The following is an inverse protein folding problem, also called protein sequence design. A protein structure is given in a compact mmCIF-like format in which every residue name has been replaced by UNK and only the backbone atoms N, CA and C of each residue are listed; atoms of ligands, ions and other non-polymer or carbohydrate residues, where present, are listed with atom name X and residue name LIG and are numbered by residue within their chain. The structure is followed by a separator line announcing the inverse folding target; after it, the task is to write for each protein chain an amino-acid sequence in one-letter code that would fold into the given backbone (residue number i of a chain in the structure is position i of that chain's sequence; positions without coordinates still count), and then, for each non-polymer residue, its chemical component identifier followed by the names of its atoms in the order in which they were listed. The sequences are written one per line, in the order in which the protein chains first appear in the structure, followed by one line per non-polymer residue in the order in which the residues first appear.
data_IF_036557537908
#
_entry.id   IF_036557537908
#
_cell.length_a   1.000
_cell.length_b   1.000
_cell.length_c   1.000
_cell.angle_alpha   90.00
_cell.angle_beta   90.00
_cell.angle_gamma   90.00
#
_symmetry.space_group_name_H-M   'P 1'
#
loop_
_entity.id
_entity.type
_entity.pdbx_description
1 polymer ?
#
# COMPACT_ATOMS: atom_id res chain seq x y z
N UNK A 1 -26.98 -20.36 8.27
CA UNK A 1 -25.98 -21.36 7.33
C UNK A 1 -25.25 -20.30 6.45
N UNK A 2 -23.84 -20.60 7.07
CA UNK A 2 -22.77 -20.12 6.17
C UNK A 2 -22.66 -20.36 5.12
N UNK A 3 -23.23 -19.78 4.05
CA UNK A 3 -22.29 -20.25 2.40
C UNK A 3 -21.57 -19.51 2.08
N UNK A 4 -20.57 -19.83 1.30
CA UNK A 4 -20.12 -18.91 0.53
C UNK A 4 -19.94 -18.37 -0.57
N UNK A 5 -19.68 -16.92 -0.15
CA UNK A 5 -20.12 -15.75 -1.23
C UNK A 5 -19.18 -15.69 -2.51
N UNK A 6 -17.80 -15.86 -1.97
CA UNK A 6 -16.85 -16.04 -3.19
C UNK A 6 -15.80 -15.34 -2.36
N UNK A 7 -14.52 -15.39 -3.28
CA UNK A 7 -13.30 -14.82 -2.16
C UNK A 7 -12.99 -13.89 -3.25
N UNK A 8 -11.95 -12.98 -3.11
CA UNK A 8 -11.41 -12.10 -4.18
C UNK A 8 -10.25 -12.74 -4.56
N UNK A 9 -9.99 -12.29 -5.69
CA UNK A 9 -9.28 -13.03 -7.11
C UNK A 9 -7.83 -12.55 -7.08
N UNK A 10 -7.41 -12.28 -5.85
CA UNK A 10 -5.84 -11.58 -5.46
C UNK A 10 -4.95 -12.95 -4.90
N UNK A 11 -3.43 -12.74 -5.80
CA UNK A 11 -2.53 -13.14 -4.82
C UNK A 11 -1.30 -12.69 -5.23
N UNK A 12 -0.57 -13.08 -3.44
CA UNK A 12 0.85 -12.31 -3.52
C UNK A 12 1.42 -12.98 -3.09
N UNK A 13 2.79 -13.45 -3.69
CA UNK A 13 3.48 -14.51 -3.47
C UNK A 13 5.09 -13.96 -3.72
N UNK A 14 5.98 -14.97 -2.96
CA UNK A 14 7.05 -14.92 -2.82
C UNK A 14 7.88 -16.39 -3.36
N UNK A 15 8.21 -16.39 -4.47
CA UNK A 15 9.24 -16.89 -5.47
C UNK A 15 10.55 -17.21 -5.44
N UNK A 16 10.62 -18.06 -5.55
CA UNK A 16 12.90 -18.03 -5.79
C UNK A 16 13.63 -16.88 -5.61
N UNK A 17 12.93 -15.92 -4.52
CA UNK A 17 13.58 -14.51 -4.04
C UNK A 17 12.99 -13.19 -5.03
N UNK A 18 11.92 -14.03 -5.96
CA UNK A 18 10.88 -12.55 -6.92
C UNK A 18 9.77 -12.91 -6.23
N UNK A 19 9.33 -11.36 -5.61
CA UNK A 19 7.91 -10.85 -5.28
C UNK A 19 7.34 -10.94 -6.44
N UNK A 20 6.00 -11.50 -6.13
CA UNK A 20 5.18 -12.17 -7.51
C UNK A 20 3.35 -11.16 -6.86
N UNK A 21 2.79 -10.35 -7.32
CA UNK A 21 1.31 -10.36 -7.31
C UNK A 21 0.46 -10.22 -8.66
N UNK A 22 -0.94 -10.61 -8.49
CA UNK A 22 -2.07 -10.79 -8.89
C UNK A 22 -3.08 -10.35 -8.56
N UNK A 23 -4.01 -9.20 -9.24
CA UNK A 23 -5.21 -9.05 -8.48
C UNK A 23 -6.24 -8.90 -9.43
N UNK A 24 -7.23 -9.55 -9.39
CA UNK A 24 -8.82 -9.09 -9.76
C UNK A 24 -8.59 -9.95 -11.43
N UNK A 25 -8.72 -9.35 -12.35
CA UNK A 25 -8.49 -9.48 -13.68
C UNK A 25 -7.39 -9.41 -14.43
N UNK A 26 -6.22 -9.97 -14.19
CA UNK A 26 -5.11 -10.01 -14.14
C UNK A 26 -4.60 -10.49 -15.69
N UNK A 27 -5.71 -10.91 -15.98
CA UNK A 27 -5.76 -11.36 -17.71
C UNK A 27 -5.81 -10.38 -18.80
N UNK A 28 -6.99 -9.55 -18.19
CA UNK A 28 -7.41 -8.99 -19.46
C UNK A 28 -8.96 -9.64 -19.68
N UNK A 29 -9.30 -10.59 -19.07
CA UNK A 29 -10.59 -10.84 -20.10
C UNK A 29 -11.94 -10.10 -20.15
N UNK A 30 -12.04 -9.23 -19.33
CA UNK A 30 -13.29 -8.61 -19.53
C UNK A 30 -13.40 -7.47 -21.12
N UNK A 31 -14.07 -7.29 -21.78
CA UNK A 31 -14.20 -6.90 -23.13
C UNK A 31 -14.20 -5.57 -23.39
N UNK A 32 -13.56 -5.26 -23.90
CA UNK A 32 -13.25 -3.91 -24.40
C UNK A 32 -12.17 -3.38 -23.15
N UNK A 33 -11.52 -4.15 -21.82
CA UNK A 33 -10.75 -3.42 -21.37
C UNK A 33 -8.80 -3.13 -22.18
N UNK A 34 -8.52 -2.24 -21.52
CA UNK A 34 -7.40 -1.27 -21.74
C UNK A 34 -5.94 -1.66 -20.97
N UNK A 35 -4.90 -2.13 -21.27
CA UNK A 35 -3.82 -2.35 -20.66
C UNK A 35 -3.02 -1.34 -20.62
N UNK A 36 -2.03 -0.72 -18.90
CA UNK A 36 -0.75 -0.04 -19.08
C UNK A 36 0.12 -0.99 -18.37
N UNK A 37 1.33 -1.28 -19.23
CA UNK A 37 2.66 -1.91 -19.07
C UNK A 37 4.01 -1.18 -18.58
N UNK A 38 4.95 -1.14 -17.80
CA UNK A 38 5.90 -0.75 -17.68
C UNK A 38 6.62 -2.50 -17.31
N UNK A 39 8.05 -1.77 -17.95
CA UNK A 39 8.79 -3.22 -18.04
C UNK A 39 10.30 -2.29 -17.75
N UNK A 40 10.77 -2.98 -17.02
CA UNK A 40 12.59 -2.73 -16.52
C UNK A 40 13.36 -4.18 -16.42
N UNK A 41 14.12 -4.19 -17.95
CA UNK A 41 14.38 -5.35 -17.98
C UNK A 41 16.05 -5.32 -16.93
N UNK A 42 16.29 -4.19 -16.41
CA UNK A 42 17.84 -4.59 -15.83
C UNK A 42 17.90 -4.32 -14.44
N UNK A 43 16.43 -3.95 -13.94
CA UNK A 43 15.99 -4.46 -12.55
C UNK A 43 14.91 -6.08 -11.85
N UNK A 44 14.72 -6.14 -13.58
CA UNK A 44 13.77 -7.40 -13.31
C UNK A 44 12.87 -6.87 -12.77
N UNK A 45 11.80 -6.33 -13.57
CA UNK A 45 10.72 -5.55 -12.87
C UNK A 45 9.40 -5.23 -14.01
N UNK A 46 8.32 -5.89 -14.08
CA UNK A 46 7.40 -6.13 -14.48
C UNK A 46 6.14 -5.64 -13.84
N UNK A 47 5.04 -4.52 -14.62
CA UNK A 47 3.90 -4.27 -13.57
C UNK A 47 2.99 -4.30 -14.95
N UNK A 48 1.52 -4.39 -14.86
CA UNK A 48 0.37 -4.66 -15.80
C UNK A 48 -0.47 -4.20 -14.61
N UNK A 49 -1.22 -3.10 -15.89
CA UNK A 49 -2.47 -2.47 -15.31
C UNK A 49 -3.59 -3.03 -16.41
N UNK A 50 -4.94 -3.44 -15.39
CA UNK A 50 -5.76 -4.02 -16.71
C UNK A 50 -6.73 -2.88 -15.96
N UNK A 51 -7.59 -1.85 -17.10
CA UNK A 51 -8.45 -0.89 -16.64
C UNK A 51 -10.13 -1.21 -17.49
N UNK A 52 -10.70 -0.81 -17.00
CA UNK A 52 -12.07 -0.47 -17.75
C UNK A 52 -12.25 -0.37 -19.42
N UNK A 53 -12.69 -0.11 -20.19
CA UNK A 53 -12.93 0.69 -21.68
C UNK A 53 -13.21 2.14 -21.40
N UNK A 54 -13.53 2.89 -20.31
CA UNK A 54 -13.56 4.07 -20.14
C UNK A 54 -12.54 4.51 -19.36
N UNK A 55 -11.36 3.50 -18.62
CA UNK A 55 -10.25 4.18 -18.29
C UNK A 55 -10.68 4.45 -16.93
N UNK A 56 -11.78 4.85 -15.88
CA UNK A 56 -12.40 4.79 -14.88
C UNK A 56 -12.03 3.52 -13.60
N UNK A 57 -11.98 2.33 -13.74
CA UNK A 57 -11.87 1.34 -12.89
C UNK A 57 -10.63 0.60 -13.28
N UNK A 58 -10.10 -0.08 -12.46
CA UNK A 58 -9.18 -0.68 -12.41
C UNK A 58 -10.00 -2.45 -11.84
N UNK A 59 -9.61 -2.91 -13.30
CA UNK A 59 -10.07 -4.51 -13.35
C UNK A 59 -9.40 -5.42 -12.77
N UNK A 60 -7.86 -5.22 -12.81
CA UNK A 60 -6.85 -6.00 -12.11
C UNK A 60 -5.53 -5.23 -12.48
N UNK A 61 -4.10 -6.17 -12.13
CA UNK A 61 -2.81 -6.18 -11.78
C UNK A 61 -2.49 -7.26 -12.02
N UNK A 62 -0.86 -6.93 -12.70
CA UNK A 62 0.37 -7.98 -12.52
C UNK A 62 1.27 -6.98 -11.90
N UNK A 63 1.66 -7.58 -10.99
CA UNK A 63 3.35 -6.91 -10.63
C UNK A 63 3.99 -8.29 -9.96
N UNK A 64 5.52 -8.21 -10.35
CA UNK A 64 6.62 -9.08 -10.51
C UNK A 64 8.19 -7.95 -10.13
N UNK A 65 8.73 -8.50 -9.20
CA UNK A 65 10.19 -8.06 -9.01
C UNK A 65 9.97 -7.11 -8.20
N UNK A 66 9.23 -5.79 -8.35
CA UNK A 66 8.58 -4.94 -7.62
C UNK A 66 7.03 -5.07 -7.16
N UNK A 67 7.06 -5.22 -5.85
CA UNK A 67 5.05 -5.34 -5.33
C UNK A 67 5.04 -4.30 -4.38
N UNK A 68 6.07 -3.08 -4.65
CA UNK A 68 5.14 -2.00 -3.39
C UNK A 68 4.23 -1.98 -3.73
N UNK A 69 3.56 -1.41 -5.06
CA UNK A 69 2.51 -0.58 -5.11
C UNK A 69 1.31 -1.62 -5.09
N UNK A 70 1.13 -3.10 -4.41
CA UNK A 70 0.01 -4.28 -4.63
C UNK A 70 -1.20 -3.60 -3.85
N UNK A 71 -0.68 -3.05 -2.36
CA UNK A 71 -1.62 -3.10 -1.49
C UNK A 71 -2.63 -2.02 -1.74
N UNK A 72 -1.99 -0.72 -2.66
CA UNK A 72 -2.89 0.44 -3.68
C UNK A 72 -3.85 -0.30 -4.03
N UNK A 73 -3.06 -1.09 -5.67
CA UNK A 73 -3.91 -1.53 -6.14
C UNK A 73 -4.57 -2.49 -5.93
N UNK A 74 -4.26 -2.79 -5.00
CA UNK A 74 -5.76 -4.32 -4.25
C UNK A 74 -6.91 -3.25 -4.06
N UNK A 75 -6.44 -2.04 -2.82
CA UNK A 75 -7.77 -1.44 -2.34
C UNK A 75 -8.63 -0.82 -3.41
N UNK A 76 -7.77 -0.09 -4.66
CA UNK A 76 -8.36 0.04 -5.75
C UNK A 76 -9.65 -0.88 -6.33
N UNK A 77 -9.31 -1.87 -6.57
CA UNK A 77 -10.23 -2.83 -7.45
C UNK A 77 -11.43 -3.59 -6.08
N UNK A 78 -10.76 -3.56 -4.89
CA UNK A 78 -12.13 -4.22 -3.80
C UNK A 78 -12.85 -3.10 -4.01
N UNK A 79 -12.56 -1.99 -3.71
CA UNK A 79 -13.52 -0.46 -3.43
C UNK A 79 -14.15 0.14 -4.63
N UNK A 80 -13.68 -0.50 -5.59
CA UNK A 80 -14.01 0.21 -7.08
C UNK A 80 -13.77 2.09 -6.80
N UNK A 81 -12.80 2.15 -6.56
CA UNK A 81 -12.11 3.44 -6.41
C UNK A 81 -11.83 3.94 -7.96
N UNK A 82 -12.57 5.01 -8.50
CA UNK A 82 -11.96 6.14 -9.47
C UNK A 82 -10.63 5.66 -9.43
N UNK A 83 -9.93 5.56 -10.79
CA UNK A 83 -8.74 6.13 -11.38
C UNK A 83 -8.66 7.24 -11.69
N UNK A 84 -7.24 7.62 -11.37
CA UNK A 84 -6.74 9.05 -11.76
C UNK A 84 -6.44 9.31 -12.92
N UNK A 85 -6.58 10.34 -13.96
CA UNK A 85 -6.58 10.95 -15.03
C UNK A 85 -5.66 9.92 -15.58
N UNK A 86 -4.52 9.92 -14.98
CA UNK A 86 -3.35 9.05 -15.71
C UNK A 86 -3.27 7.82 -15.08
N UNK A 87 -3.60 6.62 -15.56
CA UNK A 87 -3.38 5.60 -14.49
C UNK A 87 -2.21 4.56 -14.60
N UNK A 88 -1.59 5.02 -15.65
CA UNK A 88 0.23 4.23 -15.38
C UNK A 88 0.89 4.95 -14.30
N UNK A 89 0.59 6.18 -13.94
CA UNK A 89 1.16 6.72 -12.65
C UNK A 89 1.29 6.37 -11.44
N UNK A 90 0.17 5.19 -11.41
CA UNK A 90 -0.09 4.42 -10.57
C UNK A 90 1.62 2.67 -10.44
N UNK A 91 1.69 2.86 -11.70
CA UNK A 91 2.96 1.78 -11.32
C UNK A 91 4.32 1.90 -12.15
N UNK A 92 4.03 3.60 -12.41
CA UNK A 92 5.72 4.19 -13.05
C UNK A 92 6.23 4.59 -11.58
N UNK A 93 8.23 4.11 -11.70
CA UNK A 93 8.62 4.17 -10.62
C UNK A 93 9.03 5.75 -10.10
N UNK A 94 9.11 6.17 -9.14
CA UNK A 94 8.87 7.27 -8.48
C UNK A 94 10.06 8.14 -8.47
N UNK A 95 10.41 8.55 -10.01
CA UNK A 95 11.90 9.71 -10.41
C UNK A 95 11.73 10.76 -10.28
N UNK A 96 10.90 11.29 -9.69
CA UNK A 96 10.88 13.13 -9.68
C UNK A 96 10.63 13.88 -9.23
N UNK A 97 10.72 13.25 -7.34
CA UNK A 97 10.00 14.21 -6.47
C UNK A 97 8.76 13.95 -6.11
N UNK A 98 7.81 13.77 -7.14
CA UNK A 98 6.39 13.97 -7.18
C UNK A 98 6.17 12.20 -6.24
N UNK A 99 5.83 12.29 -5.04
CA UNK A 99 5.24 11.08 -4.61
C UNK A 99 4.66 10.32 -5.63
N UNK A 100 4.03 9.01 -5.44
CA UNK A 100 3.59 8.07 -6.74
C UNK A 100 2.00 8.41 -5.98
N UNK A 101 0.96 8.33 -7.07
CA UNK A 101 -0.55 8.88 -6.66
C UNK A 101 -1.09 7.91 -5.27
N UNK A 102 -1.30 8.08 -3.74
CA UNK A 102 -1.54 7.33 -3.31
C UNK A 102 -3.56 7.36 -3.05
N UNK A 103 -4.13 6.02 -2.94
CA UNK A 103 -5.37 6.38 -2.62
C UNK A 103 -4.81 6.49 -1.07
N UNK A 104 -5.34 8.03 -1.05
CA UNK A 104 -5.45 8.82 0.34
C UNK A 104 -6.51 7.72 1.18
N UNK A 105 -6.04 7.05 2.23
CA UNK A 105 -6.84 6.23 3.30
C UNK A 105 -8.28 6.98 3.79
N UNK A 106 -8.39 8.06 3.49
CA UNK A 106 -9.55 8.69 3.70
C UNK A 106 -10.38 8.39 2.55
N UNK A 107 -10.05 8.21 1.65
CA UNK A 107 -11.46 7.37 0.38
C UNK A 107 -11.96 6.06 0.97
N UNK A 108 -10.84 5.37 1.44
CA UNK A 108 -11.85 3.90 2.25
C UNK A 108 -12.75 3.89 3.07
N UNK A 109 -14.01 3.35 2.99
CA UNK A 109 -14.67 2.54 3.91
C UNK A 109 -14.45 2.39 4.89
N UNK A 110 -15.24 2.13 6.32
CA UNK A 110 -14.41 2.01 7.38
C UNK A 110 -14.55 0.10 7.14
N UNK A 111 -15.53 -0.38 6.21
CA UNK A 111 -15.33 -1.74 5.70
C UNK A 111 -14.27 -2.53 5.13
N UNK A 112 -13.39 -1.16 4.71
CA UNK A 112 -12.25 -1.73 3.69
C UNK A 112 -11.37 -2.85 4.48
N UNK A 113 -11.27 -3.72 4.59
CA UNK A 113 -10.27 -5.22 4.40
C UNK A 113 -8.66 -4.95 4.29
N UNK A 114 -8.02 -4.53 5.76
CA UNK A 114 -6.81 -3.76 5.30
C UNK A 114 -5.72 -5.14 5.49
N UNK A 115 -5.96 -5.74 6.72
CA UNK A 115 -5.58 -7.32 7.05
C UNK A 115 -6.32 -8.54 6.57
N UNK A 116 -6.18 -9.17 5.09
CA UNK A 116 -6.62 -10.50 4.87
C UNK A 116 -6.26 -11.91 6.20
N UNK A 117 -5.08 -11.68 7.03
CA UNK A 117 -3.99 -12.88 7.34
C UNK A 117 -5.10 -12.39 8.62
N UNK A 118 -5.58 -11.44 9.59
CA UNK A 118 -6.58 -11.12 10.41
C UNK A 118 -7.78 -11.00 10.46
N UNK A 119 -8.30 -10.90 9.27
CA UNK A 119 -9.44 -10.21 9.11
C UNK A 119 -9.49 -8.93 9.92
N UNK A 120 -8.64 -7.90 9.56
CA UNK A 120 -9.01 -6.27 10.15
C UNK A 120 -9.07 -5.46 9.21
N UNK A 121 -10.24 -4.58 9.57
CA UNK A 121 -10.66 -3.32 8.80
C UNK A 121 -10.28 -2.13 9.13
N UNK A 122 -10.63 -0.95 7.80
CA UNK A 122 -10.16 0.16 8.58
C UNK A 122 -10.76 0.80 9.87
N UNK A 123 -12.38 0.12 10.18
CA UNK A 123 -12.91 0.55 11.22
C UNK A 123 -12.23 -0.26 12.57
N UNK A 124 -11.75 -1.40 12.20
CA UNK A 124 -10.95 -1.91 13.91
C UNK A 124 -9.73 -1.23 13.74
N UNK A 125 -8.94 -0.93 12.71
CA UNK A 125 -7.80 -0.02 13.45
C UNK A 125 -8.31 1.61 13.80
N UNK A 126 -9.08 1.92 13.44
CA UNK A 126 -9.46 3.54 13.56
C UNK A 126 -10.34 3.15 15.57
N UNK A 127 -10.70 2.16 15.50
CA UNK A 127 -11.28 1.90 17.22
C UNK A 127 -10.14 1.77 17.82
N UNK A 128 -9.45 0.42 17.15
CA UNK A 128 -8.05 0.59 18.69
C UNK A 128 -6.85 2.29 18.34
N UNK A 129 -6.93 2.72 17.68
CA UNK A 129 -6.29 4.11 17.40
C UNK A 129 -7.15 4.77 18.71
N UNK A 130 -8.28 4.73 18.52
CA UNK A 130 -9.08 5.80 19.52
C UNK A 130 -9.25 5.16 21.00
N UNK A 131 -8.56 4.06 21.20
CA UNK A 131 -8.41 3.40 22.40
C UNK A 131 -6.97 3.59 23.10
N UNK A 132 -6.05 4.28 22.25
CA UNK A 132 -4.93 5.05 22.45
C UNK A 132 -3.85 3.90 21.52
N UNK A 133 -3.78 3.21 20.85
CA UNK A 133 -3.09 2.06 20.23
C UNK A 133 -2.24 3.11 18.88
N UNK A 134 -1.30 4.05 19.24
CA UNK A 134 -0.69 5.28 18.65
C UNK A 134 0.13 5.06 17.49
N UNK A 135 0.81 3.53 17.81
CA UNK A 135 1.83 2.90 17.07
C UNK A 135 1.75 1.69 16.25
N UNK A 136 2.26 1.42 15.35
CA UNK A 136 2.04 0.28 14.28
C UNK A 136 2.47 -1.09 15.30
N UNK A 137 3.09 -0.60 16.64
CA UNK A 137 3.29 -1.84 17.22
C UNK A 137 1.87 -1.92 18.60
N UNK A 138 1.36 -1.11 18.67
CA UNK A 138 0.59 -0.85 19.43
C UNK A 138 -0.74 -1.89 18.72
N UNK A 139 -0.99 -1.50 17.79
CA UNK A 139 -1.72 -1.93 16.77
C UNK A 139 -1.18 -3.50 16.52
N UNK A 140 -0.17 -3.51 16.09
CA UNK A 140 0.19 -5.13 15.42
C UNK A 140 -0.61 -5.76 17.40
N UNK A 141 -0.32 -5.64 18.30
CA UNK A 141 -0.62 -6.23 19.67
C UNK A 141 -2.17 -6.75 20.12
N UNK A 142 -2.63 -5.44 19.31
CA UNK A 142 -4.59 -5.23 19.39
C UNK A 142 -5.18 -6.16 18.34
N UNK A 143 -4.97 -5.28 17.37
CA UNK A 143 -5.44 -5.71 16.12
C UNK A 143 -5.12 -7.40 15.27
N UNK A 144 -3.66 -7.58 15.63
CA UNK A 144 -3.13 -8.51 14.72
C UNK A 144 -2.75 -8.12 13.46
N UNK A 145 -2.79 -7.47 12.88
CA UNK A 145 -2.84 -6.67 12.01
C UNK A 145 -1.02 -6.59 11.06
N UNK A 146 -0.63 -7.00 9.99
CA UNK A 146 0.85 -7.10 9.74
C UNK A 146 1.59 -7.68 10.93
N UNK A 147 1.08 -8.80 11.37
CA UNK A 147 1.91 -9.91 12.02
C UNK A 147 2.10 -11.33 11.46
N UNK A 148 1.11 -11.39 10.26
CA UNK A 148 1.25 -12.70 9.63
C UNK A 148 1.99 -12.73 8.02
N UNK A 149 1.93 -12.22 7.36
CA UNK A 149 2.29 -11.98 5.91
C UNK A 149 3.10 -10.31 5.88
N UNK A 150 2.56 -9.65 6.81
CA UNK A 150 3.27 -7.97 6.45
C UNK A 150 2.55 -7.50 5.33
N UNK A 151 1.87 -8.11 4.34
CA UNK A 151 2.11 -7.25 3.20
C UNK A 151 1.25 -6.09 3.21
N UNK A 152 0.12 -6.05 4.80
CA UNK A 152 -0.67 -4.45 5.29
C UNK A 152 -0.25 -3.98 5.58
N UNK A 153 1.52 -3.88 6.20
CA UNK A 153 1.87 -2.80 7.20
C UNK A 153 2.26 -1.63 6.33
N UNK A 154 2.24 -1.36 5.42
CA UNK A 154 2.28 0.00 4.40
C UNK A 154 0.65 0.80 4.78
N UNK A 155 0.04 0.08 4.38
CA UNK A 155 -1.61 0.66 4.79
C UNK A 155 -1.83 0.33 6.19
N UNK A 156 -1.70 0.02 6.88
CA UNK A 156 -2.04 0.31 8.61
C UNK A 156 -1.00 1.63 8.90
N UNK A 157 0.26 1.74 8.13
CA UNK A 157 0.78 2.86 8.70
C UNK A 157 0.32 4.20 8.35
N UNK A 158 -0.28 3.94 7.28
CA UNK A 158 -1.24 5.22 6.35
C UNK A 158 -2.35 5.74 7.27
N UNK A 159 -3.09 4.34 7.45
CA UNK A 159 -4.15 4.55 8.03
C UNK A 159 -4.08 5.48 9.55
N UNK A 160 -3.15 4.96 10.26
CA UNK A 160 -2.62 5.34 11.78
C UNK A 160 -1.77 6.95 11.73
N UNK A 161 -1.06 6.98 10.52
CA UNK A 161 -0.58 8.46 10.51
C UNK A 161 -1.87 9.62 9.92
N UNK A 162 -2.53 9.01 9.43
CA UNK A 162 -4.16 9.99 9.16
C UNK A 162 -5.16 10.12 9.92
N UNK A 163 -5.01 8.96 11.22
CA UNK A 163 -6.28 8.99 12.19
C UNK A 163 -5.28 9.89 13.30
N UNK A 164 -4.20 10.17 13.43
CA UNK A 164 -3.32 10.67 14.40
C UNK A 164 -3.65 12.07 13.93
N UNK A 165 -3.66 12.55 12.82
CA UNK A 165 -3.44 14.24 11.99
C UNK A 165 -4.48 14.78 12.13
N UNK A 166 -5.71 13.68 12.14
CA UNK A 166 -7.36 13.85 12.88
C UNK A 166 -7.25 14.48 14.10
N UNK A 167 -6.44 13.66 14.94
CA UNK A 167 -6.83 14.06 16.43
C UNK A 167 -5.79 15.16 16.99
N UNK A 168 -5.05 15.76 16.10
CA UNK A 168 -4.10 17.10 16.45
C UNK A 168 -2.62 16.20 17.26
N UNK A 169 -2.68 15.11 16.60
CA UNK A 169 -1.01 14.57 17.08
C UNK A 169 -0.42 14.56 15.93
N UNK A 170 0.61 15.31 15.84
CA UNK A 170 1.87 15.49 15.10
C UNK A 170 2.63 13.91 15.64
N UNK A 171 2.69 13.67 14.49
CA UNK A 171 3.78 12.10 13.69
C UNK A 171 4.66 12.78 13.52
N UNK A 172 5.65 12.91 14.78
CA UNK A 172 7.30 13.05 14.81
C UNK A 172 7.65 11.93 14.00
N UNK A 173 8.72 11.91 13.09
CA UNK A 173 9.32 11.06 12.01
C UNK A 173 10.72 11.32 12.68
N UNK A 174 10.93 11.83 13.70
CA UNK A 174 12.34 11.92 14.23
C UNK A 174 12.68 10.55 14.95
N UNK A 175 14.01 9.94 14.73
CA UNK A 175 14.61 8.77 14.62
C UNK A 175 14.62 8.77 16.60
N UNK A 176 14.83 10.30 17.22
CA UNK A 176 14.38 10.14 18.57
C UNK A 176 14.55 11.16 18.82
N UNK A 177 14.08 11.64 20.17
CA UNK A 177 13.87 12.91 20.83
C UNK A 177 15.00 14.02 20.81
N UNK A 178 16.42 13.54 20.39
CA UNK A 178 17.79 14.32 20.29
C UNK A 178 18.03 14.54 18.91
N UNK A 179 17.21 13.91 17.94
CA UNK A 179 17.44 14.65 16.76
C UNK A 179 16.04 14.69 16.21
N UNK A 180 16.46 15.94 15.47
CA UNK A 180 15.12 16.51 14.55
C UNK A 180 15.02 15.86 12.48
N UNK A 181 15.64 14.75 12.69
CA UNK A 181 15.44 13.97 11.70
C UNK A 181 15.00 12.43 11.54
N UNK A 182 14.36 11.78 10.56
CA UNK A 182 14.58 10.68 10.00
C UNK A 182 15.46 10.05 9.85
N UNK A 183 15.51 8.74 10.21
CA UNK A 183 16.32 7.73 9.70
C UNK A 183 17.02 8.13 8.31
N UNK A 184 16.53 8.74 7.23
CA UNK A 184 16.51 8.77 6.15
C UNK A 184 17.05 10.14 5.82
N UNK A 185 17.15 11.06 6.70
CA UNK A 185 17.56 12.54 6.65
C UNK A 185 18.65 12.62 7.23
N UNK A 186 19.01 11.52 8.09
CA UNK A 186 20.57 11.47 9.02
C UNK A 186 21.10 10.94 8.32
N UNK A 187 21.05 9.79 7.60
CA UNK A 187 21.72 9.32 6.81
C UNK A 187 22.17 9.90 5.08
N UNK A 188 21.58 10.86 4.80
CA UNK A 188 21.66 11.60 4.04
C UNK A 188 22.67 12.53 4.43
N UNK A 189 22.48 13.25 5.63
CA UNK A 189 23.35 13.99 6.56
C UNK A 189 24.71 13.28 6.51
N UNK A 190 24.97 11.99 7.59
CA UNK A 190 25.98 11.54 7.18
C UNK A 190 27.01 11.57 5.76
N UNK A 191 26.41 11.12 4.68
CA UNK A 191 26.92 11.11 3.60
C UNK A 191 27.35 12.02 2.84
N UNK A 192 26.62 13.23 3.00
CA UNK A 192 26.90 13.90 2.36
C UNK A 192 28.09 14.96 2.96
N UNK A 193 27.88 14.97 4.46
CA UNK A 193 29.07 15.69 5.50
C UNK A 193 30.17 14.88 5.54
N UNK A 194 30.19 13.49 4.96
CA UNK A 194 31.36 12.54 5.44
C UNK A 194 31.38 12.44 7.21
N UNK A 195 30.27 12.38 7.58
CA UNK A 195 30.31 12.58 9.22
C UNK A 195 30.68 11.13 9.53
N UNK A 196 31.93 11.03 9.86
CA UNK A 196 32.39 9.89 10.64
C UNK A 196 32.52 9.45 12.34
N UNK A 197 31.95 10.17 12.98
CA UNK A 197 32.04 10.53 14.76
C UNK A 197 31.25 11.05 14.88
N UNK A 198 30.40 10.32 16.23
CA UNK A 198 29.41 10.87 16.73
C UNK A 198 29.59 12.49 17.63
#
# INVERSE_FOLDING_TARGET
ENAFEGADLSAKLKLLGVDVGGIGDAHGRTPGARSYVYLDESKEIYKRLIVSEDNKTLLGAVLVGDTSDYGNLLQLVLNAIELPENPDSLILPAHSGSGKPSIGVDKLPDSAQICSCFDVTKGDLIAAINKGCHTVAALKAETKAGTGCGGCIPLVTQVLNAELAKQGIEVNNNLCEHFAYSRQELFHLIRVEGIKTF
#
